data_IF_480022346810
#
_entry.id   IF_480022346810
#
_cell.length_a   1.000
_cell.length_b   1.000
_cell.length_c   1.000
_cell.angle_alpha   90.00
_cell.angle_beta   90.00
_cell.angle_gamma   90.00
#
_symmetry.space_group_name_H-M   'P 1'
#
loop_
_entity.id
_entity.type
_entity.pdbx_description
1 polymer ?
#
# COMPACT_ATOMS: atom_id res chain seq x y z
N UNK A 1 13.27 -1.08 8.51
CA UNK A 1 13.14 -1.99 7.12
C UNK A 1 11.76 -2.03 6.54
N UNK A 2 11.97 -1.71 4.93
CA UNK A 2 10.37 -1.76 4.53
C UNK A 2 9.75 -3.35 4.71
N UNK A 3 9.00 -3.43 3.71
CA UNK A 3 8.50 -5.03 2.92
C UNK A 3 7.69 -4.12 1.89
N UNK A 4 7.55 -5.53 1.38
CA UNK A 4 6.80 -4.93 -0.03
C UNK A 4 6.03 -6.41 -0.58
N UNK A 5 5.07 -5.67 -0.86
CA UNK A 5 4.04 -6.24 -1.06
C UNK A 5 3.34 -6.63 -2.39
N UNK A 6 3.28 -7.60 -3.34
CA UNK A 6 3.02 -7.32 -4.74
C UNK A 6 2.06 -7.97 -5.24
N UNK A 7 0.52 -7.20 -5.45
CA UNK A 7 -0.32 -7.73 -5.52
C UNK A 7 -0.28 -7.54 -7.11
N UNK A 8 0.23 -7.37 -8.01
CA UNK A 8 0.03 -7.50 -9.54
C UNK A 8 -0.72 -8.67 -10.23
N UNK A 9 -1.68 -8.84 -10.75
CA UNK A 9 -2.62 -9.31 -11.44
C UNK A 9 -3.69 -9.90 -10.50
N UNK A 10 -3.81 -9.10 -9.54
CA UNK A 10 -5.09 -9.15 -8.41
C UNK A 10 -5.93 -7.92 -8.79
N UNK A 11 -7.35 -8.21 -8.67
CA UNK A 11 -8.46 -7.54 -9.51
C UNK A 11 -9.19 -6.81 -7.96
N UNK A 12 -9.70 -5.78 -7.91
CA UNK A 12 -10.55 -5.05 -6.44
C UNK A 12 -11.49 -6.09 -6.12
N UNK A 13 -11.81 -6.14 -4.82
CA UNK A 13 -11.42 -5.50 -3.89
C UNK A 13 -9.84 -6.16 -3.04
N UNK A 14 -9.45 -6.89 -3.73
CA UNK A 14 -8.13 -8.11 -3.17
C UNK A 14 -6.94 -7.17 -3.16
N UNK A 15 -6.49 -5.90 -3.90
CA UNK A 15 -5.35 -5.49 -3.33
C UNK A 15 -5.20 -4.61 -2.63
N UNK A 16 -6.57 -4.10 -1.97
CA UNK A 16 -7.08 -3.55 -0.67
C UNK A 16 -7.11 -4.09 0.44
N UNK A 17 -7.40 -5.47 0.21
CA UNK A 17 -7.70 -6.53 1.23
C UNK A 17 -6.43 -6.76 1.93
N UNK A 18 -5.42 -7.16 0.96
CA UNK A 18 -4.05 -7.48 1.24
C UNK A 18 -3.04 -6.58 2.02
N UNK A 19 -3.11 -5.45 1.54
CA UNK A 19 -2.21 -4.54 1.77
C UNK A 19 -2.65 -4.03 3.06
N UNK A 20 -4.15 -3.92 3.71
CA UNK A 20 -4.60 -3.57 4.78
C UNK A 20 -4.39 -4.71 5.90
N UNK A 21 -4.28 -5.48 5.38
CA UNK A 21 -3.85 -7.07 6.08
C UNK A 21 -2.62 -7.07 6.22
N UNK A 22 -1.27 -6.25 5.50
CA UNK A 22 -0.34 -6.09 5.68
C UNK A 22 0.34 -5.20 6.46
N UNK A 23 -0.90 -4.26 6.33
CA UNK A 23 -0.50 -2.80 6.62
C UNK A 23 -0.93 -3.35 8.52
N UNK A 24 -1.32 -4.18 8.89
CA UNK A 24 -1.99 -4.75 10.10
C UNK A 24 -1.00 -5.23 10.76
N UNK A 25 -0.33 -5.95 10.05
CA UNK A 25 0.82 -7.12 10.62
C UNK A 25 1.84 -6.69 10.84
N UNK A 26 2.24 -5.18 10.50
CA UNK A 26 3.81 -4.61 10.32
C UNK A 26 4.15 -4.48 11.86
N UNK A 27 4.96 -4.32 12.02
CA UNK A 27 5.50 -4.55 13.74
C UNK A 27 6.23 -3.16 13.81
N UNK A 28 5.96 -2.72 15.46
CA UNK A 28 6.65 -1.44 15.90
C UNK A 28 7.72 -0.41 15.18
N UNK A 29 8.59 -1.48 14.88
CA UNK A 29 9.76 -0.88 14.06
C UNK A 29 9.61 -1.16 12.62
N UNK A 30 8.72 -1.54 12.24
CA UNK A 30 8.07 -1.23 10.86
C UNK A 30 7.66 -0.05 10.17
N UNK A 31 7.90 0.56 9.28
CA UNK A 31 7.25 2.25 9.28
C UNK A 31 6.71 2.57 8.09
N UNK A 32 7.40 1.19 6.89
CA UNK A 32 6.67 1.51 6.13
C UNK A 32 6.72 0.12 4.77
N UNK A 33 5.59 0.07 3.62
CA UNK A 33 5.10 -1.11 3.11
C UNK A 33 5.25 -0.45 1.75
N UNK A 34 5.81 -1.11 0.86
CA UNK A 34 5.33 -0.86 -0.42
C UNK A 34 4.47 -1.94 -1.45
N UNK A 35 3.82 -1.44 -2.33
CA UNK A 35 2.87 -2.29 -2.74
C UNK A 35 2.84 -1.91 -4.07
N UNK A 36 3.16 -3.16 -5.15
CA UNK A 36 3.24 -2.57 -6.60
C UNK A 36 2.06 -3.59 -6.88
N UNK A 37 1.33 -2.80 -8.05
CA UNK A 37 -0.52 -3.08 -8.62
C UNK A 37 -0.20 -2.90 -9.83
N UNK A 38 -0.89 -3.40 -10.72
CA UNK A 38 -1.10 -3.55 -11.80
C UNK A 38 -2.90 -3.01 -12.08
N UNK A 39 -3.49 -2.33 -11.34
CA UNK A 39 -4.47 -2.17 -10.87
C UNK A 39 -5.23 -0.65 -10.23
N UNK A 40 -5.16 -0.30 -11.58
CA UNK A 40 -5.82 1.39 -11.17
C UNK A 40 -6.79 1.44 -10.41
N UNK A 41 -7.75 0.90 -9.84
CA UNK A 41 -9.00 1.54 -8.85
C UNK A 41 -7.59 0.96 -7.45
N UNK A 42 -6.90 0.77 -7.44
CA UNK A 42 -6.40 0.15 -6.19
C UNK A 42 -5.79 1.72 -5.94
N UNK A 43 -5.51 2.52 -6.65
CA UNK A 43 -4.41 3.40 -6.45
C UNK A 43 -5.86 4.79 -5.50
N UNK A 44 -6.96 4.34 -5.70
CA UNK A 44 -7.96 5.20 -4.87
C UNK A 44 -8.59 4.37 -3.53
N UNK A 45 -8.40 3.27 -3.50
CA UNK A 45 -9.13 2.72 -2.62
C UNK A 45 -7.71 2.06 -1.64
N UNK A 46 -6.69 1.81 -2.05
CA UNK A 46 -5.15 1.60 -0.54
C UNK A 46 -5.27 2.92 -0.31
N UNK A 47 -5.00 4.02 -0.75
CA UNK A 47 -4.77 5.31 0.13
C UNK A 47 -5.61 5.41 1.10
N UNK A 48 -6.97 5.28 0.53
CA UNK A 48 -8.31 5.38 1.32
C UNK A 48 -8.36 4.74 2.69
N UNK A 49 -7.76 3.49 2.61
CA UNK A 49 -7.91 2.43 3.70
C UNK A 49 -6.62 2.93 4.89
N UNK A 50 -5.23 2.97 3.51
CA UNK A 50 -4.17 3.27 4.59
C UNK A 50 -4.30 4.37 5.15
N UNK A 51 -5.15 5.73 4.57
CA UNK A 51 -5.00 6.88 5.56
C UNK A 51 -5.81 6.34 6.97
N UNK A 52 -6.71 5.41 7.02
CA UNK A 52 -7.75 5.09 8.47
C UNK A 52 -6.61 4.11 8.89
N UNK A 53 -5.91 3.93 8.44
CA UNK A 53 -4.86 3.18 9.66
C UNK A 53 -3.50 4.03 10.39
N UNK A 54 -3.65 4.94 9.69
CA UNK A 54 -2.44 6.18 10.28
C UNK A 54 -1.40 6.03 9.37
N UNK A 55 -1.35 5.63 7.70
CA UNK A 55 -0.54 5.36 6.89
C UNK A 55 -0.53 6.75 5.63
N UNK A 56 0.32 7.55 5.25
CA UNK A 56 0.33 8.30 4.47
C UNK A 56 0.60 7.62 2.92
N UNK A 57 0.15 7.72 1.52
CA UNK A 57 0.78 7.24 0.51
C UNK A 57 1.26 8.16 -0.29
N UNK A 58 2.76 7.73 -1.04
CA UNK A 58 2.86 7.86 -2.07
C UNK A 58 2.57 7.07 -3.20
N UNK A 59 2.78 7.45 -4.08
CA UNK A 59 2.42 6.65 -5.75
C UNK A 59 3.44 6.78 -6.71
N UNK A 60 3.80 5.86 -7.20
CA UNK A 60 5.03 6.27 -7.93
C UNK A 60 4.65 5.40 -9.16
N UNK A 61 4.84 5.61 -10.61
CA UNK A 61 4.55 4.82 -11.32
C UNK A 61 6.17 4.15 -11.78
N UNK A 62 5.85 2.97 -12.31
CA UNK A 62 6.90 2.10 -12.19
C UNK A 62 6.82 1.75 -13.88
N UNK A 63 6.21 2.46 -14.59
CA UNK A 63 6.12 2.17 -16.20
C UNK A 63 5.14 0.27 -16.39
N UNK A 64 4.87 0.69 -17.64
CA UNK A 64 4.00 -0.19 -18.03
C UNK A 64 2.52 -0.66 -17.22
N UNK A 65 1.91 0.87 -16.95
CA UNK A 65 0.34 0.31 -16.24
C UNK A 65 0.46 -0.58 -15.23
N UNK A 66 2.11 0.05 -14.48
CA UNK A 66 2.26 -0.25 -12.84
C UNK A 66 2.65 0.48 -11.99
N UNK A 67 2.12 0.69 -10.69
CA UNK A 67 2.27 1.61 -10.19
C UNK A 67 2.89 1.12 -8.42
N UNK A 68 3.79 1.80 -7.97
CA UNK A 68 4.13 1.36 -6.65
C UNK A 68 3.63 2.39 -5.80
N UNK A 69 2.64 1.84 -4.77
CA UNK A 69 2.41 2.79 -3.46
C UNK A 69 3.25 2.48 -2.30
N UNK A 70 4.14 3.81 -1.77
CA UNK A 70 4.75 3.76 -0.75
C UNK A 70 3.75 4.10 0.26
N UNK A 71 3.55 3.13 1.33
CA UNK A 71 2.81 3.37 2.59
C UNK A 71 3.48 3.54 3.67
N UNK A 72 3.89 5.02 4.25
CA UNK A 72 4.54 5.33 5.50
C UNK A 72 3.93 5.56 6.47
N UNK A 73 4.16 5.10 7.65
CA UNK A 73 3.36 5.14 8.96
C UNK A 73 3.59 6.71 9.66
N UNK A 74 2.65 7.73 9.63
CA UNK A 74 2.46 8.41 10.11
C UNK A 74 2.80 8.65 11.73
N UNK A 75 3.89 9.46 12.27
CA UNK A 75 4.30 9.31 13.47
C UNK A 75 3.44 10.47 14.12
N UNK A 76 2.87 10.08 14.95
CA UNK A 76 1.69 10.91 15.97
C UNK A 76 2.52 11.86 16.47
N UNK A 77 2.67 13.06 16.78
CA UNK A 77 3.31 14.23 17.26
C UNK A 77 2.52 15.11 18.22
#
# INVERSE_FOLDING_TARGET
MSKTLDVRGEICPYPMMRTVSALKKLSAGEHTLEVVTDHAPALDTIPTQAARLGFETAVEEVGGSEWRLVLTRKENV
#
